data_IF_459501405320
#
_entry.id   IF_459501405320
#
_cell.length_a   1.000
_cell.length_b   1.000
_cell.length_c   1.000
_cell.angle_alpha   90.00
_cell.angle_beta   90.00
_cell.angle_gamma   90.00
#
_symmetry.space_group_name_H-M   'P 1'
#
loop_
_entity.id
_entity.type
_entity.pdbx_description
1 polymer ?
#
# COMPACT_ATOMS: atom_id res chain seq x y z
N UNK A 1 4.26 -12.80 -10.10
CA UNK A 1 4.97 -11.90 -9.15
C UNK A 1 3.76 -12.96 -8.03
N UNK A 2 4.78 -14.18 -7.25
CA UNK A 2 3.74 -14.80 -6.07
C UNK A 2 3.88 -14.64 -5.26
N UNK A 3 3.06 -14.98 -4.06
CA UNK A 3 3.00 -14.77 -2.50
C UNK A 3 2.12 -15.93 -1.82
N UNK A 4 3.07 -17.00 -1.17
CA UNK A 4 2.58 -18.41 -0.54
C UNK A 4 2.67 -17.75 1.35
N UNK A 5 2.25 -18.57 1.71
CA UNK A 5 2.40 -18.73 3.17
C UNK A 5 3.12 -19.87 3.12
N UNK A 6 3.96 -19.13 4.51
CA UNK A 6 5.02 -20.56 4.85
C UNK A 6 5.32 -21.12 5.57
N UNK A 7 5.01 -20.57 7.23
CA UNK A 7 4.74 -20.86 8.71
C UNK A 7 3.45 -20.13 9.22
N UNK A 8 3.43 -20.39 10.50
CA UNK A 8 2.69 -19.42 11.77
C UNK A 8 3.01 -20.23 12.59
N UNK A 9 3.34 -19.19 13.58
CA UNK A 9 3.48 -19.58 14.89
C UNK A 9 2.43 -18.75 15.62
N UNK A 10 1.52 -19.68 16.79
CA UNK A 10 0.79 -18.65 17.43
C UNK A 10 1.26 -19.47 18.78
N UNK A 11 1.15 -17.74 19.67
CA UNK A 11 1.55 -17.20 21.25
C UNK A 11 0.45 -16.63 21.49
N UNK A 12 -0.43 -17.14 22.83
CA UNK A 12 -1.48 -16.59 23.29
C UNK A 12 -2.56 -16.31 22.28
N UNK A 13 -3.09 -14.56 22.58
CA UNK A 13 -3.99 -13.87 21.54
C UNK A 13 -3.26 -13.86 20.13
N UNK A 14 -1.60 -14.13 20.04
CA UNK A 14 -1.17 -13.59 18.69
C UNK A 14 -0.71 -14.39 17.88
N UNK A 15 -0.27 -14.03 16.70
CA UNK A 15 0.11 -14.98 15.74
C UNK A 15 1.21 -14.33 14.70
N UNK A 16 2.02 -15.18 14.67
CA UNK A 16 3.24 -14.80 13.78
C UNK A 16 2.92 -15.03 11.99
N UNK A 17 3.12 -14.80 11.21
CA UNK A 17 3.12 -15.42 9.75
C UNK A 17 4.05 -14.84 8.94
N UNK A 18 4.43 -15.98 8.78
CA UNK A 18 5.59 -15.76 7.32
C UNK A 18 5.23 -16.01 5.81
N UNK A 19 5.82 -15.52 5.09
CA UNK A 19 5.44 -15.68 3.37
C UNK A 19 6.72 -16.01 2.58
N UNK A 20 6.72 -16.31 1.80
CA UNK A 20 7.24 -16.41 0.85
C UNK A 20 7.16 -15.24 -0.12
N UNK A 21 7.89 -14.66 -0.62
CA UNK A 21 7.67 -13.76 -2.04
C UNK A 21 8.33 -14.44 -3.26
N UNK A 22 8.12 -14.30 -4.33
CA UNK A 22 8.97 -14.01 -5.65
C UNK A 22 8.11 -13.73 -7.17
N UNK A 23 9.07 -12.35 -7.30
CA UNK A 23 9.57 -11.87 -8.10
C UNK A 23 10.19 -12.27 -9.86
N UNK A 24 9.53 -12.68 -10.62
CA UNK A 24 10.10 -13.57 -11.37
C UNK A 24 10.04 -12.65 -13.05
N UNK A 25 11.07 -11.90 -13.29
CA UNK A 25 11.05 -11.21 -14.79
C UNK A 25 11.92 -11.75 -15.97
N UNK A 26 10.80 -11.37 -17.21
CA UNK A 26 11.15 -12.14 -18.48
C UNK A 26 12.83 -12.17 -18.63
N UNK A 27 13.34 -11.57 -18.27
CA UNK A 27 15.18 -12.05 -18.50
C UNK A 27 15.76 -12.50 -17.58
N UNK A 28 14.55 -13.56 -16.80
CA UNK A 28 15.58 -14.28 -15.51
C UNK A 28 16.12 -13.90 -14.36
N UNK A 29 16.07 -12.41 -14.26
CA UNK A 29 16.08 -11.64 -12.90
C UNK A 29 14.96 -12.48 -12.24
N UNK A 30 15.69 -12.56 -11.19
CA UNK A 30 14.35 -13.07 -10.00
C UNK A 30 15.05 -12.09 -8.11
N UNK A 31 14.00 -12.43 -7.28
CA UNK A 31 13.72 -12.16 -6.19
C UNK A 31 12.83 -12.72 -5.23
N UNK A 32 13.64 -13.11 -4.49
CA UNK A 32 13.16 -14.29 -3.26
C UNK A 32 12.99 -12.65 -1.95
N UNK A 33 11.88 -13.14 -1.48
CA UNK A 33 11.63 -12.27 -0.58
C UNK A 33 11.17 -13.49 0.98
N UNK A 34 11.70 -13.15 2.00
CA UNK A 34 10.57 -13.87 3.15
C UNK A 34 10.35 -12.65 3.92
N UNK A 35 8.91 -12.72 4.13
CA UNK A 35 8.37 -11.55 5.04
C UNK A 35 7.52 -11.96 6.14
N UNK A 36 7.62 -11.06 7.56
CA UNK A 36 6.79 -11.97 8.13
C UNK A 36 5.85 -10.78 9.02
N UNK A 37 4.91 -10.84 9.02
CA UNK A 37 3.84 -10.27 9.99
C UNK A 37 2.88 -10.88 11.30
N UNK A 38 3.48 -9.55 12.01
CA UNK A 38 2.92 -10.14 13.53
C UNK A 38 2.38 -8.45 13.98
N UNK A 39 1.37 -8.33 15.23
CA UNK A 39 1.19 -7.33 15.72
C UNK A 39 0.65 -6.01 14.75
N UNK A 40 0.17 -6.27 13.53
CA UNK A 40 -0.35 -5.91 12.17
C UNK A 40 0.98 -4.75 11.67
N UNK A 41 2.32 -5.51 11.96
CA UNK A 41 3.48 -5.05 11.19
C UNK A 41 3.48 -5.49 10.16
N UNK A 42 4.64 -5.35 9.33
CA UNK A 42 5.54 -6.26 8.06
C UNK A 42 6.65 -6.00 8.55
N UNK A 43 7.72 -7.25 8.93
CA UNK A 43 9.10 -6.89 8.37
C UNK A 43 9.72 -7.91 7.45
N UNK A 44 10.76 -7.65 7.07
CA UNK A 44 11.39 -8.50 5.46
C UNK A 44 12.46 -8.96 6.36
N UNK A 45 12.80 -10.27 6.71
CA UNK A 45 13.82 -11.13 7.19
C UNK A 45 15.08 -11.21 6.46
N UNK A 46 14.72 -11.94 5.31
CA UNK A 46 15.66 -12.34 4.25
C UNK A 46 15.37 -11.89 2.94
N UNK A 47 16.30 -11.27 2.11
CA UNK A 47 15.79 -10.88 0.59
C UNK A 47 17.30 -11.48 -0.11
N UNK A 48 16.94 -12.11 -1.34
CA UNK A 48 17.67 -12.94 -2.27
C UNK A 48 17.12 -12.43 -3.50
N UNK A 49 18.15 -11.88 -4.34
CA UNK A 49 18.04 -11.70 -5.81
C UNK A 49 19.49 -12.06 -6.68
N UNK A 50 18.88 -12.07 -8.05
CA UNK A 50 19.90 -12.67 -9.04
C UNK A 50 19.31 -12.11 -10.17
N UNK A 51 19.94 -10.69 -10.89
CA UNK A 51 21.66 -10.62 -10.16
C UNK A 51 21.12 -9.42 -8.85
N UNK A 52 22.35 -9.68 -8.35
CA UNK A 52 21.95 -8.41 -6.85
C UNK A 52 21.94 -7.51 -7.27
N UNK A 53 20.95 -7.13 -6.09
CA UNK A 53 19.56 -6.00 -6.13
C UNK A 53 20.80 -4.67 -5.36
N UNK A 54 20.62 -3.11 -6.15
CA UNK A 54 20.74 -2.21 -5.86
C UNK A 54 19.91 -1.95 -4.49
N UNK A 55 20.86 -0.99 -3.67
CA UNK A 55 19.57 -0.39 -2.54
C UNK A 55 18.55 0.68 -2.74
N UNK A 56 18.83 0.75 -3.92
CA UNK A 56 17.37 1.83 -4.57
C UNK A 56 16.27 0.84 -5.41
N UNK A 57 17.19 -0.29 -5.86
CA UNK A 57 15.94 -1.23 -6.33
C UNK A 57 15.33 -1.87 -4.97
N UNK A 58 15.77 -2.08 -4.13
CA UNK A 58 15.22 -2.67 -2.35
C UNK A 58 13.77 -1.61 -2.33
N UNK A 59 14.24 -0.47 -2.22
CA UNK A 59 12.93 0.54 -1.99
C UNK A 59 11.79 0.29 -3.05
N UNK A 60 12.52 -0.20 -4.20
CA UNK A 60 11.19 -0.10 -5.50
C UNK A 60 10.80 -1.50 -4.42
N UNK A 61 11.02 -2.64 -4.55
CA UNK A 61 10.94 -3.71 -4.23
C UNK A 61 9.84 -3.67 -3.27
N UNK A 62 10.03 -2.95 -2.11
CA UNK A 62 8.91 -2.98 -1.31
C UNK A 62 7.58 -2.50 -1.89
N UNK A 63 7.78 -1.33 -2.62
CA UNK A 63 6.52 -1.01 -3.46
C UNK A 63 5.59 -2.04 -3.82
N UNK A 64 6.79 -3.63 -4.80
CA UNK A 64 5.78 -4.46 -5.09
C UNK A 64 5.28 -5.21 -4.66
N UNK A 65 6.24 -5.62 -3.32
CA UNK A 65 5.52 -6.36 -2.23
C UNK A 65 4.09 -6.45 -1.32
N UNK A 66 4.27 -4.51 -1.23
CA UNK A 66 3.56 -4.22 -0.02
C UNK A 66 1.76 -4.97 -0.51
N UNK A 67 1.23 -4.62 -1.81
CA UNK A 67 -0.30 -4.96 -1.88
C UNK A 67 -0.53 -6.42 -2.34
N UNK A 68 0.38 -7.63 -2.36
CA UNK A 68 0.19 -8.98 -2.57
C UNK A 68 0.13 -9.88 -1.14
N UNK A 69 1.60 -8.89 -0.12
CA UNK A 69 1.65 -9.26 0.94
C UNK A 69 0.27 -8.87 2.18
N UNK A 70 -0.12 -7.78 2.18
CA UNK A 70 -1.28 -7.50 2.23
C UNK A 70 -3.10 -8.01 2.07
N UNK A 71 -2.76 -8.54 1.21
CA UNK A 71 -3.65 -9.65 0.11
C UNK A 71 -3.47 -10.67 1.06
N UNK A 72 -2.06 -11.57 1.37
CA UNK A 72 -1.79 -12.87 1.98
C UNK A 72 -2.42 -12.53 3.21
N UNK A 73 -1.99 -11.40 4.28
CA UNK A 73 -2.10 -11.71 5.72
C UNK A 73 -3.47 -12.01 5.59
N UNK A 74 -4.75 -11.41 4.95
CA UNK A 74 -5.98 -11.55 4.79
C UNK A 74 -6.18 -10.21 5.91
N UNK A 75 -8.02 -10.35 5.86
CA UNK A 75 -8.64 -9.13 6.87
C UNK A 75 -8.47 -9.05 7.72
N UNK A 76 -7.78 -8.12 8.81
CA UNK A 76 -7.63 -8.10 10.07
C UNK A 76 -8.89 -8.14 10.88
N UNK A 77 -9.32 -8.74 11.23
CA UNK A 77 -11.10 -8.73 12.21
C UNK A 77 -10.44 -8.83 13.35
N UNK A 78 -10.26 -7.20 13.80
CA UNK A 78 -10.10 -6.92 15.01
C UNK A 78 -9.82 -5.36 15.53
N UNK A 79 -10.30 -5.25 16.98
CA UNK A 79 -11.15 -4.11 17.64
C UNK A 79 -10.32 -2.53 17.86
N UNK A 80 -10.42 -2.13 17.53
CA UNK A 80 -9.77 -0.37 17.42
C UNK A 80 -10.76 0.30 17.52
N UNK A 81 -12.30 0.95 18.35
CA UNK A 81 -12.30 2.52 18.39
C UNK A 81 -12.32 3.24 17.14
N UNK A 82 -13.84 2.77 16.64
CA UNK A 82 -14.40 3.64 15.70
C UNK A 82 -15.48 4.24 16.77
N UNK A 83 -15.42 4.96 17.65
CA UNK A 83 -16.81 5.58 18.08
C UNK A 83 -16.77 6.81 16.91
N UNK A 84 -18.45 6.72 17.09
CA UNK A 84 -19.19 7.83 15.94
C UNK A 84 -18.91 7.67 14.81
N UNK A 85 -18.87 7.03 13.68
CA UNK A 85 -19.71 7.15 12.36
C UNK A 85 -20.45 5.74 12.12
N UNK A 86 -21.64 5.69 12.83
CA UNK A 86 -22.71 4.97 12.66
C UNK A 86 -23.34 5.62 11.22
N UNK A 87 -22.63 4.93 10.28
CA UNK A 87 -23.44 4.99 8.90
C UNK A 87 -22.55 3.91 7.75
N UNK A 88 -23.43 3.02 8.30
CA UNK A 88 -23.70 1.60 6.76
C UNK A 88 -22.23 1.42 6.27
N UNK A 89 -21.78 0.41 6.27
CA UNK A 89 -20.62 -0.63 5.84
C UNK A 89 -21.11 -1.41 4.70
N UNK A 90 -21.55 0.25 3.30
CA UNK A 90 -21.63 -0.08 2.03
C UNK A 90 -19.79 -0.65 1.69
N UNK A 91 -20.01 -1.89 1.01
CA UNK A 91 -19.15 -2.81 0.31
C UNK A 91 -18.45 -1.55 -0.38
N UNK A 92 -17.24 -0.62 0.16
CA UNK A 92 -16.58 0.34 -0.21
C UNK A 92 -16.16 -0.43 -1.65
N UNK A 93 -15.94 0.12 -3.12
CA UNK A 93 -15.63 -0.45 -4.18
C UNK A 93 -14.19 -0.22 -4.02
N UNK A 94 -13.72 -1.80 -4.53
CA UNK A 94 -12.28 -1.79 -4.42
C UNK A 94 -11.52 -0.11 -5.20
N UNK A 95 -10.68 0.75 -4.66
CA UNK A 95 -10.32 1.83 -5.48
C UNK A 95 -9.58 1.18 -7.00
N UNK A 96 -10.43 1.96 -8.28
CA UNK A 96 -10.10 1.05 -9.45
C UNK A 96 -8.13 1.54 -9.54
N UNK A 97 -7.70 0.52 -10.11
CA UNK A 97 -6.16 0.60 -10.46
C UNK A 97 -5.84 1.37 -11.33
N UNK A 98 -4.95 2.05 -11.33
CA UNK A 98 -3.95 2.61 -13.05
C UNK A 98 -4.49 4.27 -13.09
N UNK A 99 -5.14 4.55 -14.78
CA UNK A 99 -5.00 5.56 -14.87
C UNK A 99 -6.29 6.33 -13.65
N UNK A 100 -7.20 5.52 -13.90
CA UNK A 100 -8.28 5.93 -12.91
C UNK A 100 -8.56 6.52 -11.81
N UNK A 101 -7.89 5.39 -11.23
CA UNK A 101 -7.55 5.43 -9.95
C UNK A 101 -6.76 6.75 -9.18
N UNK A 102 -5.61 7.24 -10.03
CA UNK A 102 -5.04 8.45 -10.51
C UNK A 102 -5.91 9.67 -10.30
N UNK A 103 -7.16 9.59 -11.73
CA UNK A 103 -7.76 10.61 -11.64
C UNK A 103 -9.11 10.58 -9.80
N UNK A 104 -9.45 9.82 -10.15
CA UNK A 104 -10.20 9.51 -8.57
C UNK A 104 -9.48 10.16 -7.09
N UNK A 105 -8.10 9.98 -7.32
CA UNK A 105 -7.14 10.42 -6.30
C UNK A 105 -7.00 12.15 -6.54
N UNK A 106 -6.93 12.66 -7.76
CA UNK A 106 -6.58 13.84 -7.87
C UNK A 106 -8.14 14.72 -7.63
N UNK A 107 -9.36 14.39 -8.33
CA UNK A 107 -10.75 14.45 -7.86
C UNK A 107 -10.74 15.02 -5.80
N UNK A 108 -10.56 14.26 -5.53
CA UNK A 108 -10.71 13.90 -3.64
C UNK A 108 -10.02 15.04 -3.02
N UNK A 109 -8.39 14.96 -3.79
CA UNK A 109 -7.71 16.11 -3.15
C UNK A 109 -8.10 17.38 -3.97
N UNK A 110 -8.90 17.41 -5.12
CA UNK A 110 -9.39 19.11 -5.43
C UNK A 110 -10.74 19.40 -4.59
N UNK A 111 -11.34 18.35 -5.06
CA UNK A 111 -12.85 18.75 -3.93
C UNK A 111 -12.48 19.11 -2.45
N UNK A 112 -11.70 18.36 -1.79
CA UNK A 112 -10.69 19.02 -0.49
C UNK A 112 -10.33 20.42 -0.30
N UNK A 113 -9.70 20.44 -1.64
CA UNK A 113 -8.55 22.08 -1.81
C UNK A 113 -9.73 22.99 -2.05
N UNK A 114 -10.71 23.15 -2.72
CA UNK A 114 -11.61 23.47 -3.11
C UNK A 114 -12.95 23.98 -1.77
N UNK A 115 -12.98 23.13 -1.20
CA UNK A 115 -13.53 22.59 0.58
C UNK A 115 -12.80 23.66 1.45
N UNK A 116 -11.43 24.16 1.67
CA UNK A 116 -10.89 24.28 2.04
C UNK A 116 -9.93 23.31 3.31
N UNK A 117 -10.19 22.17 3.31
CA UNK A 117 -10.32 20.86 4.15
C UNK A 117 -8.81 20.28 3.99
N UNK A 118 -8.32 19.86 4.98
CA UNK A 118 -6.77 18.89 4.36
C UNK A 118 -6.31 17.70 3.02
N UNK A 119 -5.97 17.98 2.32
CA UNK A 119 -6.51 16.88 1.10
C UNK A 119 -6.02 16.03 1.25
N UNK A 120 -4.82 15.48 2.09
CA UNK A 120 -3.73 14.80 2.12
C UNK A 120 -4.85 13.49 3.26
N UNK A 121 -5.77 14.15 4.04
CA UNK A 121 -6.85 13.88 4.82
C UNK A 121 -7.92 12.63 3.92
N UNK A 122 -8.19 13.91 3.06
CA UNK A 122 -9.48 13.49 2.22
C UNK A 122 -9.56 12.36 1.73
N UNK A 123 -7.88 11.91 0.76
CA UNK A 123 -7.57 11.12 0.17
C UNK A 123 -7.07 10.04 0.76
N UNK A 124 -6.99 10.13 2.48
CA UNK A 124 -6.45 8.97 3.20
C UNK A 124 -7.84 8.42 3.73
N UNK A 125 -8.91 9.17 3.82
CA UNK A 125 -10.40 8.85 4.18
C UNK A 125 -10.64 8.10 2.90
N UNK A 126 -10.58 8.82 1.42
CA UNK A 126 -11.27 7.76 0.33
C UNK A 126 -10.81 6.71 -0.12
N UNK A 127 -9.23 6.74 0.47
CA UNK A 127 -8.68 5.65 -0.63
C UNK A 127 -8.82 4.13 0.78
N UNK A 128 -8.79 4.90 1.83
CA UNK A 128 -8.83 4.01 3.36
C UNK A 128 -6.96 3.90 3.57
N UNK A 129 -6.03 4.38 2.67
CA UNK A 129 -4.62 3.84 3.09
C UNK A 129 -3.71 5.29 4.11
N UNK A 130 -2.62 4.55 4.63
CA UNK A 130 -1.88 5.08 5.15
C UNK A 130 -1.76 6.61 4.78
N UNK A 131 -0.96 7.77 5.58
CA UNK A 131 -0.61 8.96 4.99
C UNK A 131 0.73 8.42 3.71
N UNK A 132 1.34 7.75 4.39
CA UNK A 132 2.56 7.49 3.05
C UNK A 132 1.76 7.19 2.01
N UNK A 133 1.22 6.23 1.80
CA UNK A 133 0.81 5.69 0.60
C UNK A 133 -0.60 7.02 0.00
N UNK A 134 -1.02 7.55 0.85
CA UNK A 134 -2.12 8.56 0.28
C UNK A 134 -0.77 9.52 -0.19
N UNK A 135 0.27 10.12 0.32
CA UNK A 135 0.80 11.26 -0.50
C UNK A 135 1.57 10.37 -1.70
N UNK A 136 2.03 9.29 -2.01
CA UNK A 136 2.49 8.38 -2.66
C UNK A 136 1.43 8.51 -3.86
N UNK A 137 0.56 8.41 -3.82
CA UNK A 137 -0.93 8.47 -5.07
C UNK A 137 -1.18 9.59 -5.47
N UNK A 138 -0.81 10.80 -4.37
CA UNK A 138 -0.94 11.99 -4.80
C UNK A 138 0.24 12.32 -5.99
N UNK A 139 1.39 11.95 -5.24
CA UNK A 139 2.32 12.42 -6.20
C UNK A 139 2.49 11.46 -7.91
N UNK A 140 1.38 10.55 -7.69
CA UNK A 140 1.38 9.87 -9.24
C UNK A 140 0.50 10.51 -9.95
N UNK A 141 -0.60 10.78 -9.30
CA UNK A 141 -1.78 11.77 -10.07
C UNK A 141 -1.14 12.78 -10.21
N UNK A 142 -0.04 14.04 -9.36
CA UNK A 142 0.39 14.75 -10.33
C UNK A 142 1.60 14.81 -11.70
N UNK A 143 1.95 13.31 -10.97
CA UNK A 143 3.13 13.19 -12.29
C UNK A 143 2.01 12.54 -13.62
N UNK A 144 0.96 12.20 -13.34
CA UNK A 144 0.27 12.11 -14.98
C UNK A 144 -0.53 13.00 -15.35
N UNK A 145 -0.55 14.34 -14.99
CA UNK A 145 -1.13 15.51 -14.85
C UNK A 145 -2.18 15.80 -14.40
N UNK A 146 -3.24 15.31 -13.53
CA UNK A 146 -4.32 15.38 -13.11
C UNK A 146 -4.17 16.42 -11.73
N UNK A 147 -3.52 16.75 -11.06
CA UNK A 147 -3.11 17.82 -10.22
C UNK A 147 -2.41 18.63 -11.01
N UNK A 148 -2.27 20.02 -10.34
CA UNK A 148 -1.26 21.50 -10.61
C UNK A 148 0.19 21.03 -9.96
N UNK A 149 1.36 20.79 -10.87
CA UNK A 149 1.95 21.20 -10.34
C UNK A 149 2.34 22.39 -8.68
N UNK A 150 2.87 22.22 -8.04
CA UNK A 150 3.26 22.91 -6.75
C UNK A 150 4.22 24.11 -7.44
N UNK A 151 3.60 25.21 -7.70
CA UNK A 151 4.24 26.62 -7.91
C UNK A 151 5.99 26.28 -8.31
N UNK A 152 6.33 25.99 -9.34
CA UNK A 152 7.65 26.22 -9.94
C UNK A 152 7.82 28.10 -9.19
N UNK A 153 8.43 28.09 -7.95
CA UNK A 153 8.29 29.76 -7.67
C UNK A 153 9.61 30.16 -9.21
N UNK A 154 9.20 31.12 -10.07
CA UNK A 154 9.95 32.47 -10.78
C UNK A 154 11.34 31.93 -10.39
#
# INVERSE_FOLDING_TARGET
>A
MSVWPAWEVREGEGATSWFHVRLAFTDGARVDALAVAADGCVSIEDVRAQPALSLDDLAVLADWIEEPLSEACGPESGPYGAEEAVGSRRARPAWPRGIEGRWLVAQEYREAQEEGVDPVLAVMCATGHSRRRSLRLIAQARDAGFLTPRHARL
#
